data_IF_872634082331
#
_entry.id   IF_872634082331
#
_cell.length_a   1.000
_cell.length_b   1.000
_cell.length_c   1.000
_cell.angle_alpha   90.00
_cell.angle_beta   90.00
_cell.angle_gamma   90.00
#
_symmetry.space_group_name_H-M   'P 1'
#
loop_
_entity.id
_entity.type
_entity.pdbx_description
1 polymer ?
#
# COMPACT_ATOMS: atom_id res chain seq x y z
N UNK A 1 16.68 10.30 -5.79
CA UNK A 1 15.79 11.08 -6.40
C UNK A 1 14.56 11.61 -5.96
N UNK A 2 13.90 12.54 -6.22
CA UNK A 2 12.35 12.64 -5.38
C UNK A 2 11.71 11.38 -5.17
N UNK A 3 10.63 11.44 -4.65
CA UNK A 3 9.79 10.16 -4.86
C UNK A 3 9.17 11.19 -6.15
N UNK A 4 8.75 9.58 -7.12
CA UNK A 4 7.59 9.68 -8.30
C UNK A 4 6.40 10.46 -8.15
N UNK A 5 5.61 11.23 -8.46
CA UNK A 5 4.35 12.31 -8.30
C UNK A 5 3.44 11.09 -8.73
N UNK A 6 2.57 10.65 -8.48
CA UNK A 6 1.48 9.71 -8.94
C UNK A 6 0.22 10.54 -9.49
N UNK A 7 0.06 9.90 -11.25
CA UNK A 7 -0.69 10.70 -11.58
C UNK A 7 -2.50 9.63 -11.57
N UNK A 8 -3.54 10.11 -11.94
CA UNK A 8 -4.71 9.63 -11.46
C UNK A 8 -4.83 9.05 -13.07
N UNK A 9 -5.61 7.62 -13.47
CA UNK A 9 -5.89 7.47 -14.88
C UNK A 9 -7.39 7.87 -14.84
N UNK A 10 -7.83 8.98 -15.40
CA UNK A 10 -9.22 9.53 -15.84
C UNK A 10 -9.73 9.58 -17.16
N UNK A 11 -11.27 9.06 -17.44
CA UNK A 11 -11.64 8.86 -18.51
C UNK A 11 -12.32 9.77 -18.59
N UNK A 12 -11.99 10.60 -19.47
CA UNK A 12 -12.80 11.83 -19.82
C UNK A 12 -14.22 11.69 -20.83
N UNK A 13 -15.27 12.12 -20.48
CA UNK A 13 -16.39 11.98 -20.92
C UNK A 13 -16.71 11.87 -22.36
N UNK A 14 -16.94 11.31 -23.31
CA UNK A 14 -17.02 10.97 -24.54
C UNK A 14 -18.23 10.42 -25.21
N UNK A 15 -18.60 11.11 -26.49
CA UNK A 15 -20.08 10.53 -26.94
C UNK A 15 -19.52 9.85 -27.84
N UNK A 16 -18.22 10.01 -28.39
CA UNK A 16 -17.84 9.51 -30.12
C UNK A 16 -18.09 7.96 -29.97
N UNK A 17 -19.21 7.28 -30.65
CA UNK A 17 -19.51 6.07 -31.03
C UNK A 17 -18.44 5.23 -31.32
N UNK A 18 -16.77 5.81 -31.73
CA UNK A 18 -15.21 5.33 -32.56
C UNK A 18 -15.06 4.71 -30.87
N UNK A 19 -14.74 5.93 -29.74
CA UNK A 19 -14.13 5.16 -28.77
C UNK A 19 -15.07 4.47 -27.59
N UNK A 20 -16.55 5.14 -27.50
CA UNK A 20 -17.42 4.20 -26.61
C UNK A 20 -17.57 2.45 -26.54
N UNK A 21 -17.17 1.77 -27.53
CA UNK A 21 -17.17 0.54 -27.77
C UNK A 21 -16.19 0.00 -27.62
N UNK A 22 -14.94 0.50 -27.30
CA UNK A 22 -13.59 -0.07 -26.59
C UNK A 22 -13.71 0.58 -24.95
N UNK A 23 -14.84 1.48 -24.44
CA UNK A 23 -14.82 1.52 -23.69
C UNK A 23 -15.36 0.23 -22.63
N UNK A 24 -14.54 -0.32 -22.08
CA UNK A 24 -15.64 -1.28 -20.78
C UNK A 24 -16.31 -0.79 -19.70
N UNK A 25 -15.79 0.52 -19.62
CA UNK A 25 -16.01 1.15 -18.20
C UNK A 25 -17.29 2.01 -18.37
N UNK A 26 -17.36 2.40 -19.99
CA UNK A 26 -18.83 2.96 -20.19
C UNK A 26 -19.66 2.05 -20.55
N UNK A 27 -19.77 0.66 -20.67
CA UNK A 27 -20.19 -0.27 -20.73
C UNK A 27 -20.97 -0.69 -19.28
N UNK A 28 -20.00 -0.91 -18.28
CA UNK A 28 -20.91 -0.87 -17.10
C UNK A 28 -21.37 0.26 -16.56
N UNK A 29 -21.21 1.53 -16.71
CA UNK A 29 -20.84 2.38 -16.08
C UNK A 29 -21.59 3.58 -17.12
N UNK A 30 -22.92 3.64 -17.30
CA UNK A 30 -23.53 4.69 -18.09
C UNK A 30 -23.22 6.44 -18.15
N UNK A 31 -22.94 6.73 -16.65
CA UNK A 31 -22.89 7.90 -16.48
C UNK A 31 -21.80 8.70 -17.38
N UNK A 32 -21.00 7.71 -17.62
CA UNK A 32 -19.43 7.88 -17.90
C UNK A 32 -19.45 8.30 -19.31
N UNK A 33 -20.53 8.41 -20.18
CA UNK A 33 -21.00 9.00 -20.96
C UNK A 33 -21.38 10.62 -21.22
N UNK A 34 -21.71 11.20 -19.89
CA UNK A 34 -21.88 12.96 -19.77
C UNK A 34 -20.93 13.31 -18.15
N UNK A 35 -19.98 12.49 -17.78
CA UNK A 35 -19.26 12.80 -16.72
C UNK A 35 -17.73 12.06 -16.87
N UNK A 36 -16.81 12.95 -16.20
CA UNK A 36 -15.89 12.22 -16.32
C UNK A 36 -15.74 10.85 -15.61
N UNK A 37 -15.14 9.91 -15.50
CA UNK A 37 -14.80 8.84 -14.95
C UNK A 37 -13.46 8.69 -14.18
N UNK A 38 -13.58 8.30 -13.03
CA UNK A 38 -12.05 8.95 -11.97
C UNK A 38 -11.95 7.18 -11.48
N UNK A 39 -10.86 6.37 -12.57
CA UNK A 39 -10.61 4.78 -12.20
C UNK A 39 -10.00 4.75 -10.65
N UNK A 40 -9.80 6.07 -10.06
CA UNK A 40 -9.07 6.08 -8.29
C UNK A 40 -7.46 5.11 -8.68
N UNK A 41 -7.03 4.47 -9.73
CA UNK A 41 -5.68 4.27 -10.12
C UNK A 41 -4.61 5.04 -10.09
N UNK A 42 -3.57 5.05 -9.45
CA UNK A 42 -2.62 5.67 -9.23
C UNK A 42 -1.49 5.17 -10.38
N UNK A 43 -0.53 5.96 -11.51
CA UNK A 43 0.44 5.41 -12.34
C UNK A 43 1.71 6.05 -11.94
N UNK A 44 2.66 5.80 -12.79
CA UNK A 44 3.99 6.67 -12.46
C UNK A 44 4.87 6.32 -13.98
N UNK A 45 5.44 6.95 -14.26
CA UNK A 45 6.45 6.62 -15.02
C UNK A 45 7.32 5.64 -14.67
N UNK A 46 7.41 4.12 -15.80
CA UNK A 46 8.28 3.63 -15.55
C UNK A 46 9.39 3.93 -15.01
N UNK A 47 10.12 2.72 -14.14
CA UNK A 47 11.14 3.27 -13.42
C UNK A 47 12.76 2.90 -14.43
N UNK A 48 12.43 2.26 -15.07
CA UNK A 48 13.71 2.04 -16.10
C UNK A 48 13.36 3.12 -17.22
N UNK A 49 14.04 4.04 -17.70
CA UNK A 49 14.47 5.55 -18.41
C UNK A 49 14.32 4.73 -20.06
N UNK A 50 14.25 4.04 -20.38
CA UNK A 50 14.11 3.25 -21.60
C UNK A 50 12.47 3.06 -21.65
N UNK A 51 12.08 2.35 -20.83
CA UNK A 51 10.53 2.16 -21.16
C UNK A 51 9.72 3.85 -20.58
N UNK A 52 10.21 4.67 -19.76
CA UNK A 52 9.54 5.67 -19.65
C UNK A 52 9.82 6.78 -20.90
N UNK A 53 10.89 6.58 -21.76
CA UNK A 53 11.01 7.31 -23.10
C UNK A 53 10.56 6.86 -23.94
N UNK A 54 9.61 5.85 -23.72
CA UNK A 54 8.60 4.86 -24.53
C UNK A 54 7.33 5.18 -24.40
N UNK A 55 6.85 6.23 -23.53
CA UNK A 55 5.65 6.65 -22.51
C UNK A 55 5.07 5.52 -21.91
N UNK A 56 5.96 4.45 -21.27
CA UNK A 56 5.69 3.34 -20.64
C UNK A 56 5.21 3.83 -18.97
N UNK A 57 3.95 3.60 -18.44
CA UNK A 57 3.60 4.18 -16.90
C UNK A 57 3.37 2.40 -16.59
N UNK A 58 3.57 2.47 -15.07
CA UNK A 58 3.35 1.49 -14.12
C UNK A 58 2.73 2.20 -13.17
N UNK A 59 1.80 0.76 -12.76
CA UNK A 59 0.67 0.89 -11.91
C UNK A 59 1.47 1.14 -10.59
N UNK A 60 1.05 2.23 -9.80
CA UNK A 60 1.31 2.83 -8.84
C UNK A 60 0.73 2.33 -7.37
N UNK A 61 -0.33 2.66 -7.51
CA UNK A 61 -1.73 2.23 -6.18
C UNK A 61 -2.58 2.70 -6.59
N UNK A 62 -3.64 2.66 -5.34
CA UNK A 62 -5.41 3.38 -5.36
C UNK A 62 -5.22 4.75 -4.80
N UNK A 63 -5.72 5.73 -5.03
CA UNK A 63 -6.12 6.94 -4.39
C UNK A 63 -6.86 6.45 -3.32
N UNK A 64 -7.70 5.69 -3.08
CA UNK A 64 -8.55 5.25 -1.64
C UNK A 64 -8.06 4.25 -0.37
N UNK A 65 -6.72 3.84 -1.11
CA UNK A 65 -5.54 2.86 -0.27
C UNK A 65 -4.73 3.80 0.59
N UNK A 66 -4.64 5.22 0.08
CA UNK A 66 -3.53 6.12 0.51
C UNK A 66 -3.80 6.28 2.25
N UNK A 67 -2.91 6.00 2.89
CA UNK A 67 -2.98 6.25 4.74
C UNK A 67 -2.56 7.47 4.56
N UNK A 68 -3.35 8.61 4.87
CA UNK A 68 -2.93 9.61 5.35
C UNK A 68 -2.46 10.22 6.44
N UNK A 69 -1.65 10.66 7.52
CA UNK A 69 -1.28 10.64 8.53
C UNK A 69 -1.75 12.44 8.94
N UNK A 70 -1.47 12.02 10.19
CA UNK A 70 -1.91 13.54 10.94
C UNK A 70 -1.26 15.03 10.46
N UNK A 71 -0.14 14.47 10.28
CA UNK A 71 0.43 16.06 9.09
C UNK A 71 -0.01 16.11 7.85
N UNK A 72 -1.01 15.53 7.46
CA UNK A 72 -1.20 15.34 5.91
C UNK A 72 -0.68 14.61 4.66
N UNK A 73 0.42 14.07 5.27
CA UNK A 73 1.39 13.30 4.78
C UNK A 73 0.65 12.20 4.27
N UNK A 74 0.85 11.80 2.83
CA UNK A 74 0.30 10.68 1.87
C UNK A 74 1.05 9.59 1.85
N UNK A 75 0.57 8.27 2.91
CA UNK A 75 1.19 7.57 2.30
C UNK A 75 1.04 6.15 1.68
N UNK A 76 1.38 5.76 0.68
CA UNK A 76 0.60 4.49 -0.79
C UNK A 76 1.27 3.50 -0.25
N UNK A 77 0.55 2.42 0.52
CA UNK A 77 1.07 1.35 1.05
C UNK A 77 1.29 -0.15 0.60
N UNK A 78 0.61 0.05 -1.60
CA UNK A 78 0.57 -0.49 -2.06
C UNK A 78 2.41 -1.11 -2.44
N UNK A 79 3.10 -0.17 -2.82
CA UNK A 79 4.36 -0.65 -3.63
C UNK A 79 5.45 -0.78 -2.06
N UNK A 80 5.25 -0.06 -1.23
CA UNK A 80 6.14 -0.49 -0.50
C UNK A 80 5.63 -1.70 0.58
N UNK A 81 4.67 -2.01 0.70
CA UNK A 81 3.70 -3.58 1.05
C UNK A 81 4.37 -4.41 -0.03
N UNK A 82 4.12 -4.37 -1.35
CA UNK A 82 5.35 -5.09 -2.22
C UNK A 82 7.08 -5.22 -1.93
N UNK A 83 7.02 -4.47 -1.24
CA UNK A 83 8.93 -4.42 -0.92
C UNK A 83 8.97 -4.81 -0.29
N UNK A 84 8.14 -5.17 0.53
CA UNK A 84 8.61 -5.94 2.31
C UNK A 84 8.19 -7.35 2.06
N UNK A 85 7.39 -7.57 1.14
CA UNK A 85 6.74 -9.01 1.12
C UNK A 85 7.80 -9.76 0.08
N UNK A 86 8.61 -8.99 -0.34
CA UNK A 86 9.80 -9.63 -0.98
C UNK A 86 10.34 -10.39 -0.32
N UNK A 87 10.44 -10.19 1.02
CA UNK A 87 11.54 -10.96 2.13
C UNK A 87 11.10 -12.29 2.44
N UNK A 88 11.96 -13.50 2.15
CA UNK A 88 11.35 -14.79 1.72
C UNK A 88 10.71 -14.94 3.31
N UNK A 89 10.63 -14.96 4.41
CA UNK A 89 10.05 -14.66 5.96
C UNK A 89 8.69 -13.94 5.95
N UNK A 90 8.54 -12.98 5.20
CA UNK A 90 7.22 -12.27 5.34
C UNK A 90 6.00 -13.00 4.28
N UNK A 91 4.88 -13.16 5.42
CA UNK A 91 3.93 -13.87 4.03
C UNK A 91 2.79 -12.59 3.75
N UNK A 92 3.07 -11.49 4.33
CA UNK A 92 1.94 -10.11 3.94
C UNK A 92 2.28 -9.19 5.17
N UNK A 93 2.42 -7.97 4.66
CA UNK A 93 2.19 -6.71 5.58
C UNK A 93 1.25 -6.08 5.51
N UNK A 94 0.65 -4.63 6.58
CA UNK A 94 -0.10 -3.73 6.03
C UNK A 94 0.19 -2.86 7.01
N UNK A 95 0.91 -1.09 6.16
CA UNK A 95 0.86 -0.05 6.34
C UNK A 95 -0.97 0.45 8.01
N UNK A 96 -0.02 0.59 8.59
CA UNK A 96 -1.28 1.08 9.41
C UNK A 96 -0.81 3.05 9.88
N UNK A 97 -1.78 3.61 10.56
CA UNK A 97 -1.25 4.61 10.79
C UNK A 97 -2.45 5.74 10.50
N UNK A 98 -3.63 5.96 9.67
CA UNK A 98 -4.13 6.66 9.74
C UNK A 98 -4.73 7.73 10.74
N UNK A 99 -4.84 9.34 10.39
CA UNK A 99 -4.55 9.81 11.51
C UNK A 99 -3.72 10.32 12.82
N UNK A 100 -2.77 9.18 12.38
CA UNK A 100 -1.62 8.83 13.40
C UNK A 100 -0.46 10.00 12.85
N UNK A 101 0.27 10.54 14.19
CA UNK A 101 2.08 11.54 13.98
C UNK A 101 2.79 10.79 13.02
N UNK A 102 2.72 8.98 13.06
CA UNK A 102 3.56 8.62 12.19
C UNK A 102 2.95 7.38 11.59
N UNK A 103 3.90 6.91 11.02
CA UNK A 103 3.03 5.32 9.77
C UNK A 103 3.46 4.25 11.01
N UNK A 104 2.69 3.02 11.02
CA UNK A 104 3.04 1.93 11.36
C UNK A 104 3.02 0.75 10.98
N UNK A 105 3.01 -0.28 10.74
CA UNK A 105 3.22 -1.87 9.90
C UNK A 105 2.78 -3.09 10.62
N UNK A 106 1.77 -3.88 10.16
CA UNK A 106 1.93 -4.56 11.16
C UNK A 106 2.48 -6.33 10.01
N UNK A 107 3.27 -6.70 10.54
CA UNK A 107 3.99 -7.77 9.62
C UNK A 107 3.73 -9.28 9.74
N UNK A 108 3.24 -10.15 9.10
CA UNK A 108 2.67 -11.27 9.23
C UNK A 108 3.73 -12.43 8.39
N UNK A 109 4.67 -13.11 9.50
CA UNK A 109 5.63 -14.26 9.41
C UNK A 109 5.02 -15.19 8.37
N UNK A 110 5.99 -15.62 7.14
CA UNK A 110 5.48 -16.87 7.21
C UNK A 110 4.88 -18.46 7.53
N UNK A 111 5.81 -18.01 8.72
CA UNK A 111 5.77 -19.21 10.01
C UNK A 111 5.61 -18.53 11.22
N UNK A 112 4.75 -19.57 12.29
CA UNK A 112 4.22 -18.98 13.72
C UNK A 112 5.91 -18.93 14.32
N UNK A 113 5.75 -18.02 15.07
CA UNK A 113 7.21 -17.36 15.76
C UNK A 113 6.75 -18.05 17.23
N UNK A 114 7.46 -19.49 17.83
CA UNK A 114 7.23 -19.86 18.76
C UNK A 114 8.02 -19.55 20.22
N UNK A 115 8.88 -18.80 19.73
CA UNK A 115 9.66 -17.95 20.68
C UNK A 115 9.61 -16.65 21.85
N UNK A 116 8.40 -16.37 21.41
CA UNK A 116 7.92 -15.76 21.99
C UNK A 116 8.24 -14.00 21.52
N UNK A 117 8.20 -13.25 22.26
CA UNK A 117 8.54 -11.63 21.84
C UNK A 117 10.24 -11.62 21.53
N UNK A 118 11.22 -12.74 21.83
CA UNK A 118 12.69 -12.57 21.50
C UNK A 118 13.02 -13.62 20.17
N UNK A 119 11.98 -14.15 19.61
CA UNK A 119 11.72 -14.53 18.18
C UNK A 119 11.33 -13.54 17.49
N UNK A 120 10.07 -12.60 17.90
CA UNK A 120 9.68 -11.56 17.26
C UNK A 120 10.48 -10.32 16.73
N UNK A 121 11.15 -10.31 17.74
CA UNK A 121 12.24 -9.02 18.15
C UNK A 121 13.37 -9.63 17.00
N UNK A 122 13.86 -10.83 16.62
CA UNK A 122 14.72 -11.65 15.74
C UNK A 122 14.47 -11.42 14.71
N UNK A 123 12.79 -11.34 14.47
CA UNK A 123 12.01 -11.70 13.19
C UNK A 123 12.54 -9.62 12.58
N UNK A 124 12.00 -9.05 13.49
CA UNK A 124 12.04 -7.50 12.60
C UNK A 124 13.59 -7.28 12.34
N UNK A 125 14.37 -7.86 13.56
CA UNK A 125 16.01 -6.99 13.05
C UNK A 125 16.16 -7.55 11.15
N UNK A 126 15.85 -9.14 11.33
CA UNK A 126 15.89 -9.47 9.96
C UNK A 126 15.13 -8.89 8.51
N UNK A 127 13.83 -8.45 9.28
CA UNK A 127 12.75 -7.93 8.08
C UNK A 127 13.36 -6.42 7.84
N UNK A 128 13.94 -5.66 8.85
CA UNK A 128 14.55 -4.46 9.26
C UNK A 128 15.04 -3.40 8.12
N UNK A 129 16.08 -4.75 7.42
CA UNK A 129 16.65 -3.89 5.97
C UNK A 129 15.81 -3.34 4.92
N UNK A 130 14.88 -4.44 4.68
CA UNK A 130 13.92 -4.38 3.30
C UNK A 130 12.98 -3.47 3.83
N UNK A 131 12.61 -3.16 4.90
CA UNK A 131 11.36 -1.99 5.50
C UNK A 131 12.67 -0.82 5.44
N UNK A 132 13.93 -0.48 5.44
CA UNK A 132 14.98 0.63 5.71
C UNK A 132 14.92 0.36 3.62
N UNK A 133 14.77 0.05 3.05
CA UNK A 133 14.84 -0.15 1.89
C UNK A 133 13.79 0.58 0.79
N UNK A 134 12.95 0.05 1.83
CA UNK A 134 11.26 0.43 1.22
C UNK A 134 11.04 2.22 1.92
N UNK A 135 11.49 2.51 2.92
CA UNK A 135 11.55 3.70 3.64
C UNK A 135 12.33 4.78 2.36
N UNK A 136 12.79 4.22 1.44
CA UNK A 136 13.70 5.26 0.53
C UNK A 136 12.74 5.85 -0.64
N UNK A 137 11.97 5.44 -0.68
CA UNK A 137 10.55 5.31 -1.42
C UNK A 137 9.49 6.20 -1.23
N UNK A 138 9.74 6.97 0.02
CA UNK A 138 8.74 7.56 0.80
C UNK A 138 9.13 8.94 1.75
N UNK A 139 8.64 10.13 1.35
CA UNK A 139 9.43 11.04 2.23
C UNK A 139 9.84 11.02 3.85
N UNK A 140 10.50 11.40 3.77
CA UNK A 140 11.17 11.44 5.63
C UNK A 140 10.08 11.71 6.46
N UNK A 141 8.93 12.13 6.54
CA UNK A 141 7.93 12.33 7.80
C UNK A 141 7.33 10.84 7.41
N UNK A 142 7.41 10.46 6.18
CA UNK A 142 6.11 9.33 6.50
C UNK A 142 7.21 8.46 6.49
N UNK A 143 8.03 7.84 6.35
CA UNK A 143 8.96 6.61 6.84
C UNK A 143 8.84 6.10 8.19
N UNK A 144 8.52 4.50 7.73
CA UNK A 144 7.94 3.85 8.83
C UNK A 144 9.51 3.08 9.78
N UNK A 145 8.96 3.97 11.28
CA UNK A 145 10.23 3.71 12.29
C UNK A 145 10.14 2.08 12.93
N UNK A 146 11.28 1.91 13.50
CA UNK A 146 11.57 0.17 13.90
C UNK A 146 10.55 -0.30 15.14
N UNK A 147 10.71 1.18 16.01
CA UNK A 147 9.47 0.82 16.69
C UNK A 147 7.80 0.98 16.73
N UNK A 148 7.67 0.71 15.12
CA UNK A 148 6.35 0.93 14.78
C UNK A 148 6.08 -0.34 13.74
N UNK A 149 6.98 -0.97 14.06
CA UNK A 149 6.68 -2.74 13.66
C UNK A 149 5.87 -3.28 14.49
N UNK A 150 4.80 -3.96 14.17
CA UNK A 150 4.81 -4.73 14.77
C UNK A 150 4.54 -6.56 14.62
N UNK A 151 4.49 -7.34 14.81
CA UNK A 151 4.11 -8.99 14.01
C UNK A 151 2.91 -8.96 14.37
N UNK A 152 2.65 -9.87 13.37
CA UNK A 152 0.65 -10.34 14.02
C UNK A 152 0.82 -11.95 13.51
N UNK A 153 0.04 -12.52 14.03
CA UNK A 153 0.19 -14.31 13.72
C UNK A 153 0.03 -14.28 12.35
N UNK A 154 0.97 -15.65 11.68
CA UNK A 154 0.35 -16.00 10.56
C UNK A 154 -1.29 -16.47 10.08
N UNK A 155 -1.79 -15.75 8.94
CA UNK A 155 -2.99 -15.75 8.81
C UNK A 155 -4.33 -14.82 9.34
N UNK A 156 -3.45 -13.96 10.35
CA UNK A 156 -4.16 -12.89 10.96
C UNK A 156 -4.63 -11.95 9.93
N UNK A 157 -4.16 -11.50 8.83
CA UNK A 157 -4.60 -10.22 8.28
C UNK A 157 -5.65 -11.20 7.40
N UNK A 158 -6.71 -10.27 7.38
CA UNK A 158 -8.03 -10.47 6.54
C UNK A 158 -7.74 -10.77 4.82
N UNK A 159 -7.96 -11.46 4.23
CA UNK A 159 -7.84 -11.25 2.69
C UNK A 159 -8.99 -11.78 1.79
N UNK A 160 -9.14 -11.36 0.82
CA UNK A 160 -10.14 -11.64 -0.15
C UNK A 160 -9.69 -12.81 -0.93
N UNK A 161 -10.85 -13.47 -1.50
CA UNK A 161 -10.25 -14.17 -1.99
C UNK A 161 -9.21 -14.62 -3.17
N UNK A 162 -9.10 -13.26 -3.98
CA UNK A 162 -7.85 -13.34 -4.75
C UNK A 162 -6.54 -12.92 -3.57
N UNK A 163 -6.50 -12.76 -2.57
CA UNK A 163 -4.87 -13.29 -1.90
C UNK A 163 -4.99 -11.37 -1.09
N UNK A 164 -5.93 -10.43 -1.86
CA UNK A 164 -5.39 -9.29 -1.00
C UNK A 164 -6.07 -8.73 -0.15
N UNK A 165 -5.15 -8.46 1.30
CA UNK A 165 -5.42 -8.20 2.12
C UNK A 165 -6.34 -6.69 2.09
N UNK A 166 -7.62 -7.19 3.27
CA UNK A 166 -8.81 -6.20 3.67
C UNK A 166 -8.59 -5.71 4.49
N UNK A 167 -8.08 -4.61 3.66
CA UNK A 167 -7.56 -3.62 5.15
C UNK A 167 -8.39 -3.29 6.56
N UNK A 168 -9.60 -2.63 5.99
CA UNK A 168 -10.46 -2.05 6.86
C UNK A 168 -10.73 -3.58 7.86
N UNK A 169 -11.14 -4.63 7.39
CA UNK A 169 -11.06 -5.81 8.42
C UNK A 169 -10.06 -6.25 9.25
N UNK A 170 -9.03 -6.03 8.61
CA UNK A 170 -7.63 -6.59 9.35
C UNK A 170 -7.58 -5.52 10.41
N UNK A 171 -7.81 -4.14 9.74
CA UNK A 171 -7.63 -2.90 11.02
C UNK A 171 -8.32 -2.99 11.95
N UNK A 172 -9.99 -3.72 12.06
CA UNK A 172 -10.31 -4.10 12.94
C UNK A 172 -10.30 -5.01 13.72
N UNK A 173 -9.46 -6.23 13.29
CA UNK A 173 -9.37 -7.82 13.59
C UNK A 173 -8.28 -7.01 14.68
N UNK A 174 -7.08 -6.34 14.19
CA UNK A 174 -6.13 -5.82 14.99
C UNK A 174 -6.16 -4.35 15.82
N UNK A 175 -7.26 -4.28 15.71
CA UNK A 175 -7.36 -2.53 16.40
C UNK A 175 -6.41 -2.34 18.21
N UNK A 176 -6.53 -3.30 18.75
CA UNK A 176 -5.74 -3.08 20.31
C UNK A 176 -4.05 -3.71 19.88
N UNK A 177 -3.69 -4.20 19.07
CA UNK A 177 -2.34 -3.64 18.35
C UNK A 177 -1.81 -2.56 18.04
N UNK A 178 -2.62 -2.15 17.49
CA UNK A 178 -2.48 -1.10 16.52
C UNK A 178 -2.63 0.05 17.49
N UNK A 179 -3.52 0.31 18.50
CA UNK A 179 -3.66 1.28 19.67
C UNK A 179 -2.82 1.27 20.81
N UNK A 180 -1.71 -0.14 20.93
CA UNK A 180 -0.90 -0.16 21.70
C UNK A 180 0.71 0.41 20.91
N UNK A 181 0.67 -0.08 19.70
CA UNK A 181 1.95 0.50 19.19
C UNK A 181 2.14 2.42 19.29
N UNK A 182 0.46 2.91 19.36
CA UNK A 182 0.69 4.27 19.50
C UNK A 182 0.63 5.10 20.85
N UNK A 183 0.62 4.15 21.89
CA UNK A 183 0.64 3.79 22.98
C UNK A 183 2.20 3.92 23.86
N UNK A 184 2.68 3.37 22.87
CA UNK A 184 4.40 3.06 23.15
C UNK A 184 4.50 1.89 23.84
N UNK A 185 3.40 0.67 24.26
CA UNK A 185 3.92 -0.65 24.17
C UNK A 185 4.33 -1.11 23.27
#
# INVERSE_FOLDING_TARGET
>A
SPDPIPHELVFPPTTDPATIRHRGNAWLFPSTTTSEWRSRDLFVPHPDPARASEGLWRFYGRVDDAVELASGAKFFPGPWEAAVRGHPRVAHCMVVGAGRSRPGVLVEPMEELVGGEEEEKGFVEEVWPVIEKANEGVAACARVERGMVRVVRPGSLVRAPKGTVIRRASGEGHREVIEGMYRGE
#
